data_IF_706628190294
#
_entry.id   IF_706628190294
#
_cell.length_a   1.000
_cell.length_b   1.000
_cell.length_c   1.000
_cell.angle_alpha   90.00
_cell.angle_beta   90.00
_cell.angle_gamma   90.00
#
_symmetry.space_group_name_H-M   'P 1'
#
loop_
_entity.id
_entity.type
_entity.pdbx_description
1 polymer ?
#
# COMPACT_ATOMS: atom_id res chain seq x y z
N UNK A 1 4.68 -69.83 24.36
CA UNK A 1 5.21 -69.52 26.15
C UNK A 1 6.87 -69.93 25.78
N UNK A 2 7.82 -69.29 26.62
CA UNK A 2 9.39 -69.55 26.83
C UNK A 2 9.11 -70.66 27.82
N UNK A 3 10.17 -71.46 27.46
CA UNK A 3 10.48 -72.72 28.90
C UNK A 3 12.06 -72.69 29.03
N UNK A 4 12.23 -72.07 30.28
CA UNK A 4 13.21 -71.91 30.79
C UNK A 4 13.57 -73.42 31.48
N UNK A 5 14.26 -74.03 31.11
CA UNK A 5 15.80 -75.30 31.87
C UNK A 5 16.61 -75.28 32.66
N UNK A 6 16.42 -75.65 34.35
CA UNK A 6 17.46 -75.53 34.78
C UNK A 6 17.83 -76.79 35.39
N UNK A 7 19.18 -77.47 35.21
CA UNK A 7 19.78 -78.57 36.21
C UNK A 7 21.21 -78.68 35.76
N UNK A 8 21.45 -80.44 36.46
CA UNK A 8 23.08 -80.45 36.07
C UNK A 8 23.11 -82.02 36.23
N UNK A 9 22.58 -82.42 34.88
CA UNK A 9 22.53 -83.94 33.99
C UNK A 9 21.47 -84.58 34.61
N UNK A 10 21.54 -85.47 35.76
CA UNK A 10 19.88 -86.17 35.84
C UNK A 10 18.90 -85.87 36.44
N UNK A 11 18.99 -84.34 36.97
CA UNK A 11 17.94 -83.72 37.79
C UNK A 11 17.69 -82.59 36.63
N UNK A 12 16.45 -82.46 35.96
CA UNK A 12 16.42 -81.00 35.19
C UNK A 12 14.72 -80.08 35.96
N UNK A 13 14.39 -79.15 36.41
CA UNK A 13 13.63 -79.02 36.81
C UNK A 13 12.95 -77.67 35.24
N UNK A 14 12.10 -77.75 34.87
CA UNK A 14 11.31 -77.29 33.73
C UNK A 14 10.19 -76.09 34.72
N UNK A 15 10.14 -74.89 33.92
CA UNK A 15 9.48 -73.94 34.36
C UNK A 15 8.53 -73.24 33.19
N UNK A 16 7.51 -72.56 32.59
CA UNK A 16 7.18 -72.24 31.98
C UNK A 16 6.78 -70.91 32.13
N UNK A 17 7.08 -69.55 31.35
CA UNK A 17 5.71 -68.66 31.51
C UNK A 17 5.63 -68.37 30.35
N UNK A 18 4.32 -67.72 30.40
CA UNK A 18 3.16 -68.10 29.65
C UNK A 18 3.34 -66.32 29.02
N UNK A 19 4.02 -65.69 27.88
CA UNK A 19 3.85 -64.71 27.12
C UNK A 19 2.67 -64.51 26.25
N UNK A 20 2.12 -63.53 26.23
CA UNK A 20 0.83 -63.15 25.27
C UNK A 20 1.36 -62.05 24.93
N UNK A 21 2.04 -61.64 23.43
CA UNK A 21 2.12 -60.69 22.54
C UNK A 21 0.84 -60.35 22.06
N UNK A 22 0.25 -58.87 22.18
CA UNK A 22 -0.55 -58.23 21.22
C UNK A 22 -0.29 -57.27 20.03
N UNK A 23 -0.96 -57.23 19.36
CA UNK A 23 -0.12 -56.19 18.27
C UNK A 23 -0.81 -55.00 18.47
N UNK A 24 0.01 -53.92 17.93
CA UNK A 24 -0.10 -52.66 17.61
C UNK A 24 -1.36 -52.38 17.37
N UNK A 25 -1.91 -51.55 18.16
CA UNK A 25 -3.40 -50.67 17.27
C UNK A 25 -3.07 -50.00 15.63
N UNK A 26 -3.74 -50.06 15.07
CA UNK A 26 -3.80 -49.37 13.78
C UNK A 26 -3.77 -47.95 13.68
N UNK A 27 -3.06 -46.75 13.32
CA UNK A 27 -2.88 -45.61 13.81
C UNK A 27 -2.77 -44.77 12.26
N UNK A 28 -3.29 -43.65 11.96
CA UNK A 28 -3.45 -42.69 10.43
C UNK A 28 -3.42 -41.06 11.01
N UNK A 29 -2.45 -40.61 10.91
CA UNK A 29 -2.44 -39.60 10.84
C UNK A 29 -3.08 -38.37 9.84
N UNK A 30 -3.26 -39.12 8.97
CA UNK A 30 -3.92 -38.70 7.64
C UNK A 30 -2.65 -37.92 6.79
N UNK A 31 -2.96 -37.15 5.32
CA UNK A 31 -1.86 -36.83 4.42
C UNK A 31 -1.40 -35.40 5.06
N UNK A 32 -0.66 -35.17 4.90
CA UNK A 32 0.23 -33.44 5.19
C UNK A 32 -0.14 -32.13 4.46
N UNK A 33 -0.81 -31.38 5.22
CA UNK A 33 -1.61 -30.22 5.04
C UNK A 33 -0.82 -29.01 5.16
N UNK A 34 -1.61 -28.13 4.20
CA UNK A 34 -1.09 -26.50 3.86
C UNK A 34 -1.99 -25.36 4.14
N UNK A 35 -1.65 -24.11 4.88
CA UNK A 35 -2.22 -23.71 5.26
C UNK A 35 -1.71 -22.27 4.97
N UNK A 36 -1.95 -20.69 5.45
CA UNK A 36 -1.25 -19.49 5.52
C UNK A 36 -1.15 -19.38 6.97
N UNK A 37 -0.45 -18.33 7.25
CA UNK A 37 -0.14 -17.79 8.69
C UNK A 37 -1.49 -17.41 9.14
N UNK A 38 -2.29 -17.03 8.42
CA UNK A 38 -3.50 -15.87 8.99
C UNK A 38 -4.74 -17.05 8.76
N UNK A 39 -4.79 -17.77 8.57
CA UNK A 39 -5.56 -18.89 8.42
C UNK A 39 -6.17 -19.23 9.62
N UNK A 40 -7.78 -19.59 9.92
CA UNK A 40 -8.21 -19.95 11.39
C UNK A 40 -7.03 -21.21 11.73
N UNK A 41 -7.42 -21.89 12.84
CA UNK A 41 -6.95 -22.59 13.36
C UNK A 41 -7.74 -24.00 12.49
N UNK A 42 -7.26 -25.17 12.36
CA UNK A 42 -7.76 -26.25 11.61
C UNK A 42 -7.77 -27.27 12.96
N UNK A 43 -8.80 -28.12 12.15
CA UNK A 43 -8.95 -29.10 13.68
C UNK A 43 -8.47 -30.72 12.90
N UNK A 44 -6.94 -31.07 13.11
CA UNK A 44 -6.85 -32.18 12.86
C UNK A 44 -7.64 -33.29 12.97
N UNK A 45 -8.06 -34.30 11.93
CA UNK A 45 -8.54 -35.51 11.91
C UNK A 45 -7.41 -36.83 11.55
N UNK A 46 -6.99 -37.48 12.81
CA UNK A 46 -6.65 -38.99 12.89
C UNK A 46 -7.62 -40.18 12.93
N UNK A 47 -7.09 -40.84 12.54
CA UNK A 47 -7.91 -42.06 12.23
C UNK A 47 -6.76 -43.45 13.31
N UNK A 48 -7.70 -43.91 13.87
CA UNK A 48 -7.42 -45.11 14.74
C UNK A 48 -8.14 -46.24 14.97
N UNK A 49 -7.82 -47.76 15.35
CA UNK A 49 -8.24 -49.00 14.93
C UNK A 49 -7.59 -49.95 15.87
N UNK A 50 -8.02 -50.04 17.40
CA UNK A 50 -7.33 -51.24 18.16
C UNK A 50 -7.61 -52.47 17.01
N UNK A 51 -6.53 -53.44 17.21
CA UNK A 51 -6.30 -54.66 16.41
C UNK A 51 -7.40 -55.58 16.16
N UNK A 52 -7.88 -55.48 14.93
CA UNK A 52 -9.40 -56.52 14.64
C UNK A 52 -10.61 -55.73 15.01
N UNK A 53 -10.27 -54.37 14.90
CA UNK A 53 -11.65 -53.13 15.06
C UNK A 53 -11.80 -52.27 13.73
N UNK A 54 -13.36 -51.80 13.42
CA UNK A 54 -13.28 -50.76 12.78
C UNK A 54 -12.36 -49.29 13.04
N UNK A 55 -12.06 -48.85 12.20
CA UNK A 55 -11.47 -47.78 12.28
C UNK A 55 -12.45 -46.26 12.83
N UNK A 56 -11.85 -45.88 13.93
CA UNK A 56 -12.67 -44.90 14.63
C UNK A 56 -11.70 -43.35 14.37
N UNK A 57 -12.64 -42.03 14.60
CA UNK A 57 -11.87 -40.72 14.49
C UNK A 57 -11.63 -40.59 15.82
N UNK A 58 -10.29 -39.81 15.70
CA UNK A 58 -9.58 -38.77 17.02
C UNK A 58 -9.64 -39.71 18.34
N UNK A 59 -9.56 -40.85 18.90
CA UNK A 59 -9.96 -41.09 19.82
C UNK A 59 -8.39 -40.75 20.42
N UNK A 60 -7.68 -40.54 20.15
CA UNK A 60 -6.07 -40.51 20.70
C UNK A 60 -5.93 -38.98 20.47
N UNK A 61 -4.36 -38.73 20.69
CA UNK A 61 -4.07 -37.49 21.04
C UNK A 61 -3.01 -36.90 19.91
N UNK A 62 -2.77 -35.38 19.24
CA UNK A 62 -2.35 -34.63 18.78
C UNK A 62 -1.34 -34.46 19.68
N UNK A 63 0.12 -34.14 18.99
CA UNK A 63 1.25 -33.48 18.97
C UNK A 63 2.03 -32.38 18.18
N UNK A 64 2.51 -31.28 18.41
CA UNK A 64 3.59 -30.50 17.85
C UNK A 64 4.59 -30.54 18.95
N UNK A 65 5.41 -31.24 18.59
CA UNK A 65 6.72 -31.10 19.04
C UNK A 65 6.82 -31.66 20.43
N UNK A 66 6.74 -30.87 21.51
CA UNK A 66 6.38 -31.69 23.06
C UNK A 66 4.92 -31.49 23.39
N UNK A 67 4.20 -30.47 23.00
CA UNK A 67 3.29 -29.84 23.19
C UNK A 67 2.01 -30.57 22.59
N UNK A 68 0.64 -31.22 23.38
CA UNK A 68 -0.63 -31.52 23.28
C UNK A 68 -1.28 -30.65 22.81
N UNK A 69 -1.96 -30.69 21.51
CA UNK A 69 -2.87 -29.80 20.49
C UNK A 69 -4.68 -29.90 21.39
N UNK A 70 -4.96 -29.32 22.29
CA UNK A 70 -5.95 -29.70 22.56
C UNK A 70 -7.40 -29.13 21.86
N UNK A 71 -8.04 -30.18 22.07
CA UNK A 71 -9.30 -29.97 20.85
C UNK A 71 -9.13 -30.61 19.61
N UNK A 72 -8.02 -30.85 19.53
CA UNK A 72 -6.95 -31.51 18.16
C UNK A 72 -7.00 -30.13 17.14
N UNK A 73 -6.91 -29.20 17.28
CA UNK A 73 -6.86 -27.80 16.72
C UNK A 73 -4.88 -27.28 16.65
N UNK A 74 -5.16 -27.42 15.49
CA UNK A 74 -3.47 -26.87 15.00
C UNK A 74 -3.66 -25.76 14.62
N UNK A 75 -3.05 -24.19 15.42
CA UNK A 75 -3.30 -22.95 14.96
C UNK A 75 -1.99 -22.59 15.13
N UNK A 76 -1.78 -21.79 12.97
CA UNK A 76 -0.76 -21.30 12.75
C UNK A 76 -0.08 -19.80 13.38
N UNK A 77 1.21 -20.09 14.14
CA UNK A 77 1.80 -18.76 14.74
C UNK A 77 2.70 -18.27 14.31
N UNK A 78 3.69 -19.08 13.39
CA UNK A 78 4.95 -18.78 12.38
C UNK A 78 5.00 -19.51 11.24
N UNK A 79 5.72 -19.28 10.19
CA UNK A 79 5.84 -19.68 8.90
C UNK A 79 6.50 -21.21 9.26
N UNK A 80 6.53 -22.16 8.83
CA UNK A 80 7.52 -23.20 8.43
C UNK A 80 6.89 -24.34 8.47
N UNK A 81 7.56 -25.71 8.61
CA UNK A 81 7.06 -27.09 8.70
C UNK A 81 6.52 -27.55 10.18
N UNK A 82 5.54 -28.00 10.94
CA UNK A 82 5.08 -28.50 11.97
C UNK A 82 5.24 -30.21 11.67
N UNK A 83 6.07 -31.08 12.49
CA UNK A 83 5.76 -32.01 12.62
C UNK A 83 4.80 -32.67 13.71
N UNK A 84 3.45 -32.88 12.92
CA UNK A 84 1.83 -33.30 14.05
C UNK A 84 2.25 -35.10 14.19
N UNK A 85 2.20 -35.43 15.37
CA UNK A 85 2.42 -37.23 15.89
C UNK A 85 0.69 -37.38 16.46
N UNK A 86 0.27 -38.09 16.02
CA UNK A 86 -1.08 -38.78 16.29
C UNK A 86 -0.82 -39.91 17.64
N UNK A 87 -1.50 -39.92 18.57
CA UNK A 87 -0.64 -41.03 19.34
C UNK A 87 -2.04 -42.04 19.46
N UNK A 88 -2.18 -42.83 20.11
CA UNK A 88 -3.41 -43.76 20.24
C UNK A 88 -3.17 -44.98 21.18
N UNK A 89 -3.55 -45.11 22.52
CA UNK A 89 -3.53 -46.10 23.18
C UNK A 89 -4.26 -46.92 22.95
N UNK A 90 -4.55 -48.39 23.18
CA UNK A 90 -5.95 -49.15 23.00
C UNK A 90 -6.17 -49.22 24.53
N UNK A 91 -7.59 -50.38 24.40
CA UNK A 91 -7.76 -50.70 25.84
C UNK A 91 -7.01 -51.59 27.18
N UNK A 92 -5.78 -52.16 26.10
CA UNK A 92 -4.38 -53.10 26.65
C UNK A 92 -3.59 -52.49 26.89
N UNK A 93 -3.33 -51.33 26.89
CA UNK A 93 -2.34 -50.36 26.94
C UNK A 93 -1.17 -50.21 25.58
N UNK A 94 -1.65 -51.17 24.53
CA UNK A 94 -0.32 -50.83 23.04
C UNK A 94 -0.41 -49.37 22.42
N UNK A 95 0.29 -48.88 22.42
CA UNK A 95 0.66 -47.38 22.19
C UNK A 95 1.35 -47.74 20.60
N UNK A 96 0.55 -47.12 19.45
CA UNK A 96 0.93 -46.75 18.39
C UNK A 96 1.00 -45.40 17.99
N UNK A 97 1.73 -44.77 16.82
CA UNK A 97 1.72 -43.29 16.49
C UNK A 97 1.76 -43.43 15.07
N UNK A 98 1.62 -42.43 14.53
CA UNK A 98 1.94 -41.87 12.79
C UNK A 98 1.92 -40.50 12.70
N UNK A 99 2.36 -39.49 11.85
CA UNK A 99 2.83 -38.45 11.56
C UNK A 99 2.61 -38.45 10.34
N UNK A 100 1.97 -36.44 10.23
CA UNK A 100 1.50 -35.59 9.02
C UNK A 100 2.35 -34.54 9.14
N UNK A 101 2.97 -33.68 7.76
CA UNK A 101 3.21 -32.64 7.73
C UNK A 101 2.20 -31.43 8.04
N UNK A 102 1.98 -30.09 8.64
CA UNK A 102 1.59 -29.43 8.34
C UNK A 102 2.71 -28.46 8.24
N UNK A 103 2.09 -27.65 6.76
CA UNK A 103 3.14 -26.67 6.43
C UNK A 103 2.67 -25.37 6.33
N UNK A 104 3.28 -24.81 7.49
CA UNK A 104 2.22 -22.65 6.87
C UNK A 104 2.98 -21.81 6.46
N UNK A 105 2.52 -21.59 5.26
CA UNK A 105 2.93 -20.04 4.34
C UNK A 105 3.25 -19.16 5.02
N UNK A 106 4.07 -18.20 4.89
CA UNK A 106 4.51 -17.08 5.02
C UNK A 106 3.38 -15.99 4.64
N UNK A 107 2.92 -15.00 5.13
CA UNK A 107 1.91 -14.03 4.40
C UNK A 107 2.91 -13.43 3.13
N UNK A 108 2.42 -12.90 2.03
CA UNK A 108 3.25 -11.87 1.17
C UNK A 108 3.48 -10.79 1.84
N UNK A 109 4.49 -9.87 1.51
CA UNK A 109 4.47 -8.40 2.32
C UNK A 109 3.55 -7.57 1.32
N UNK A 110 2.79 -6.94 1.53
CA UNK A 110 2.04 -5.81 1.24
C UNK A 110 2.82 -4.12 1.35
N UNK A 111 3.61 -4.23 1.71
CA UNK A 111 4.38 -2.84 1.67
C UNK A 111 5.01 -1.97 0.38
N UNK A 112 4.82 -1.55 -0.19
CA UNK A 112 5.06 -0.90 -0.86
C UNK A 112 6.02 0.68 -0.86
N UNK A 113 6.45 1.67 -1.99
CA UNK A 113 6.98 2.94 -2.03
C UNK A 113 5.78 3.83 -3.07
N UNK A 114 5.68 5.25 -3.15
CA UNK A 114 4.94 5.78 -3.76
C UNK A 114 5.42 7.33 -3.09
N UNK A 115 5.16 8.07 -4.33
CA UNK A 115 5.38 9.77 -3.93
C UNK A 115 4.28 9.89 -3.28
N UNK A 116 4.56 11.22 -1.56
CA UNK A 116 3.57 11.42 -1.49
C UNK A 116 2.62 12.45 -1.74
N UNK A 117 3.22 13.23 -2.82
CA UNK A 117 2.54 14.15 -3.31
C UNK A 117 2.82 13.76 -4.86
N UNK A 118 1.44 14.21 -5.58
CA UNK A 118 1.75 14.33 -7.24
C UNK A 118 0.47 14.89 -8.12
N UNK A 119 0.67 15.35 -9.28
CA UNK A 119 0.20 16.73 -9.96
C UNK A 119 -1.43 15.63 -10.48
N UNK A 120 -2.53 16.04 -10.93
CA UNK A 120 -3.23 15.58 -11.28
C UNK A 120 -2.87 14.79 -13.21
N UNK A 121 -3.42 14.42 -13.90
CA UNK A 121 -3.23 13.82 -15.32
C UNK A 121 -1.35 13.46 -15.19
N UNK A 122 -0.81 13.26 -14.02
CA UNK A 122 0.17 12.64 -13.97
C UNK A 122 0.81 11.01 -13.49
N UNK A 123 1.49 10.38 -14.14
CA UNK A 123 1.62 8.87 -13.51
C UNK A 123 2.47 9.28 -12.44
N UNK A 124 1.51 7.99 -11.34
CA UNK A 124 2.39 7.94 -10.26
C UNK A 124 2.30 6.32 -10.11
N UNK A 125 3.55 6.53 -9.58
CA UNK A 125 4.30 4.90 -9.81
C UNK A 125 4.37 4.20 -8.66
N UNK A 126 3.56 3.23 -8.46
CA UNK A 126 3.49 1.91 -7.09
C UNK A 126 4.34 1.14 -7.30
N UNK A 127 5.59 0.70 -6.07
CA UNK A 127 6.32 0.04 -6.55
C UNK A 127 5.96 -0.81 -5.11
N UNK A 128 5.68 -2.19 -5.22
CA UNK A 128 5.90 -2.88 -3.68
C UNK A 128 7.54 -3.45 -3.77
N UNK A 129 7.24 -3.62 -2.52
CA UNK A 129 8.74 -3.87 -1.42
C UNK A 129 9.17 -5.43 -1.94
N UNK A 130 8.55 -6.04 -2.20
CA UNK A 130 8.99 -7.67 -2.22
C UNK A 130 8.06 -8.06 -3.47
N UNK A 131 8.19 -8.21 -5.14
CA UNK A 131 7.63 -8.25 -5.85
C UNK A 131 7.31 -9.54 -6.54
N UNK A 132 9.06 -10.56 -5.82
CA UNK A 132 8.90 -11.77 -6.24
C UNK A 132 8.17 -13.18 -6.13
N UNK A 133 7.61 -13.17 -7.38
CA UNK A 133 6.09 -14.06 -7.28
C UNK A 133 5.21 -14.02 -6.88
N UNK A 134 4.76 -12.88 -6.01
CA UNK A 134 2.99 -12.31 -5.89
C UNK A 134 2.94 -11.47 -7.34
N UNK A 135 1.35 -11.44 -7.09
CA UNK A 135 0.35 -10.57 -7.68
C UNK A 135 0.16 -9.81 -6.54
N UNK A 136 -0.40 -8.55 -7.27
CA UNK A 136 -0.49 -7.41 -6.55
C UNK A 136 -1.70 -6.88 -7.28
N UNK A 137 -2.91 -6.51 -6.11
CA UNK A 137 -4.39 -5.85 -6.67
C UNK A 137 -4.39 -4.35 -5.91
N UNK A 138 -4.23 -3.39 -6.51
CA UNK A 138 -4.47 -2.10 -6.29
C UNK A 138 -5.80 -1.48 -6.02
N UNK A 139 -5.82 -0.87 -4.86
CA UNK A 139 -7.29 0.04 -4.76
C UNK A 139 -6.25 1.55 -4.31
N UNK A 140 -6.75 2.64 -5.39
CA UNK A 140 -6.00 3.69 -5.77
C UNK A 140 -6.92 4.47 -5.01
N UNK A 141 -7.80 4.42 -4.71
CA UNK A 141 -9.10 5.76 -3.42
C UNK A 141 -9.68 6.43 -4.54
N UNK A 142 -9.77 6.32 -6.04
CA UNK A 142 -10.57 7.60 -6.59
C UNK A 142 -11.45 6.65 -7.37
N UNK A 143 -12.26 5.53 -6.66
CA UNK A 143 -13.44 4.70 -7.34
C UNK A 143 -13.26 4.12 -8.83
N UNK A 144 -11.71 4.18 -9.11
CA UNK A 144 -11.55 3.35 -10.60
C UNK A 144 -11.47 2.06 -10.39
N UNK A 145 -11.20 1.63 -11.40
CA UNK A 145 -10.97 -0.04 -11.21
C UNK A 145 -9.92 -0.48 -10.86
N UNK A 146 -10.02 -1.48 -9.97
CA UNK A 146 -8.63 -2.21 -9.41
C UNK A 146 -7.74 -2.32 -10.40
N UNK A 147 -6.03 -1.95 -10.40
CA UNK A 147 -5.23 -1.78 -11.22
C UNK A 147 -4.61 -3.46 -10.80
N UNK A 148 -3.96 -4.78 -11.52
CA UNK A 148 -3.30 -5.38 -11.50
C UNK A 148 -1.75 -5.77 -11.74
N UNK A 149 -0.81 -6.29 -10.88
CA UNK A 149 0.27 -6.68 -11.54
C UNK A 149 1.20 -7.26 -10.65
N UNK A 150 2.72 -8.12 -11.41
CA UNK A 150 3.35 -8.76 -10.54
C UNK A 150 4.48 -7.89 -10.58
N UNK A 151 4.34 -7.00 -10.43
CA UNK A 151 5.70 -5.79 -9.98
C UNK A 151 5.03 -3.90 -9.85
N UNK A 152 5.94 -3.32 -10.26
CA UNK A 152 5.34 -2.03 -10.36
C UNK A 152 4.05 -1.52 -11.42
N UNK A 153 3.45 -0.20 -10.71
CA UNK A 153 2.46 0.12 -11.40
C UNK A 153 2.52 1.42 -11.72
N UNK A 154 1.71 1.73 -12.65
CA UNK A 154 1.40 3.58 -13.03
C UNK A 154 0.02 3.34 -13.14
N UNK A 155 -0.42 4.69 -12.00
CA UNK A 155 -1.91 5.03 -12.32
C UNK A 155 -1.93 7.00 -12.12
N UNK A 156 -2.85 7.54 -12.86
CA UNK A 156 -2.82 8.69 -13.09
C UNK A 156 -4.28 8.82 -12.15
N UNK A 157 -4.45 10.36 -11.66
CA UNK A 157 -5.76 11.05 -10.90
C UNK A 157 -6.11 11.93 -12.06
N UNK A 158 -7.71 11.70 -11.86
CA UNK A 158 -8.58 13.13 -12.75
C UNK A 158 -8.73 14.60 -11.63
N UNK A 159 -8.91 13.73 -10.64
CA UNK A 159 -9.18 14.54 -9.75
C UNK A 159 -7.95 15.18 -8.66
N UNK A 160 -8.08 16.14 -7.79
CA UNK A 160 -7.37 16.72 -7.14
C UNK A 160 -7.52 16.21 -5.35
N UNK A 161 -7.06 16.09 -4.38
CA UNK A 161 -7.18 16.22 -3.19
C UNK A 161 -6.56 14.93 -2.32
N UNK A 162 -6.66 14.40 -1.76
CA UNK A 162 -6.17 13.43 -1.18
C UNK A 162 -6.62 11.61 -1.60
N UNK A 163 -6.28 10.84 -1.60
CA UNK A 163 -6.58 9.20 -1.70
C UNK A 163 -5.59 8.81 -0.96
N UNK A 164 -6.60 8.01 -0.46
CA UNK A 164 -6.21 6.68 0.78
C UNK A 164 -5.89 5.29 -0.09
N UNK A 165 -4.56 4.89 -0.41
CA UNK A 165 -4.55 3.63 -1.20
C UNK A 165 -4.19 2.61 -1.04
N UNK A 166 -3.96 1.02 -1.17
CA UNK A 166 -4.53 0.29 -0.60
C UNK A 166 -3.45 -0.87 -1.45
N UNK A 167 -2.68 -1.95 -0.55
CA UNK A 167 -2.54 -3.12 -2.06
C UNK A 167 -2.56 -4.58 -1.30
N UNK A 168 -3.27 -5.09 -1.92
CA UNK A 168 -3.33 -6.50 -1.60
C UNK A 168 -2.39 -7.12 -2.40
N UNK A 169 -1.80 -8.42 -1.64
CA UNK A 169 -1.10 -9.15 -2.03
C UNK A 169 -1.04 -10.79 -1.83
N UNK A 170 -0.92 -11.10 -3.25
CA UNK A 170 -1.57 -12.70 -3.01
C UNK A 170 0.25 -13.48 -3.66
N UNK A 171 0.74 -14.02 -2.68
CA UNK A 171 1.82 -15.44 -2.84
C UNK A 171 1.25 -16.54 -3.91
N UNK A 172 2.62 -16.72 -4.46
CA UNK A 172 2.45 -18.36 -5.54
C UNK A 172 1.93 -19.79 -4.73
N UNK A 173 1.54 -19.27 -3.24
CA UNK A 173 0.89 -20.55 -2.38
C UNK A 173 -0.47 -20.43 -2.15
N UNK A 174 -0.77 -18.83 -2.75
CA UNK A 174 -2.53 -19.04 -2.67
C UNK A 174 -2.68 -17.10 -1.13
N UNK A 175 -1.33 -17.52 -0.49
CA UNK A 175 -1.84 -16.76 0.52
C UNK A 175 -1.98 -15.06 0.67
N UNK A 176 -2.74 -14.58 0.82
CA UNK A 176 -3.02 -13.21 0.56
C UNK A 176 -3.00 -12.24 2.15
N UNK A 177 -3.17 -11.24 1.78
CA UNK A 177 -2.57 -10.24 2.64
C UNK A 177 -2.86 -8.38 2.19
N UNK A 178 -3.09 -7.57 2.57
CA UNK A 178 -3.78 -6.30 2.59
C UNK A 178 -2.91 -5.54 3.68
N UNK A 179 -2.25 -4.30 2.81
CA UNK A 179 -1.84 -3.20 3.65
C UNK A 179 -2.80 -2.53 4.29
N UNK A 180 -2.42 -1.51 5.47
CA UNK A 180 -2.47 -0.68 5.88
C UNK A 180 -3.04 0.68 4.85
N UNK A 181 -4.17 1.29 4.67
CA UNK A 181 -4.58 2.76 3.64
C UNK A 181 -2.88 3.48 3.99
N UNK A 182 -2.30 3.89 2.74
CA UNK A 182 -1.28 5.02 2.42
C UNK A 182 -2.13 5.88 2.39
N UNK A 183 -1.88 7.23 2.73
CA UNK A 183 -2.65 8.48 2.19
C UNK A 183 -1.45 8.95 1.35
N UNK A 184 -1.72 9.66 -0.18
CA UNK A 184 -1.06 10.36 -0.83
C UNK A 184 -1.89 11.87 -1.56
N UNK A 185 -1.47 12.87 -1.32
CA UNK A 185 -2.07 14.05 -2.26
C UNK A 185 -1.63 14.36 -3.51
N UNK A 186 -2.99 14.75 -4.35
CA UNK A 186 -3.04 15.10 -5.75
C UNK A 186 -3.30 16.64 -5.47
N UNK A 187 -2.42 17.18 -6.01
CA UNK A 187 -2.57 18.52 -5.97
C UNK A 187 -2.98 19.05 -7.79
N UNK A 188 -3.73 19.81 -7.76
CA UNK A 188 -4.46 20.47 -8.76
C UNK A 188 -3.45 21.58 -9.74
N UNK A 189 -3.34 21.56 -11.32
CA UNK A 189 -2.99 22.70 -11.59
C UNK A 189 -3.24 24.04 -11.15
N UNK A 190 -2.27 24.90 -11.40
CA UNK A 190 -2.58 26.55 -11.09
C UNK A 190 -3.66 26.50 -12.27
N UNK A 191 -4.89 27.72 -11.77
CA UNK A 191 -5.72 27.71 -12.27
C UNK A 191 -5.44 29.28 -13.26
N UNK A 192 -5.75 29.17 -14.77
CA UNK A 192 -5.36 29.98 -15.57
C UNK A 192 -5.13 31.72 -14.81
N UNK A 193 -4.47 32.15 -14.68
CA UNK A 193 -4.38 33.90 -14.32
C UNK A 193 -5.07 34.61 -15.03
N UNK A 194 -5.56 35.05 -14.45
CA UNK A 194 -6.49 36.85 -15.19
C UNK A 194 -6.35 37.81 -14.52
N UNK A 195 -6.55 38.92 -14.92
CA UNK A 195 -6.75 40.46 -14.40
C UNK A 195 -7.25 41.53 -14.99
N UNK A 196 -8.17 42.14 -14.49
CA UNK A 196 -8.43 43.29 -15.47
C UNK A 196 -7.94 44.98 -14.98
N UNK A 197 -7.80 45.71 -16.28
CA UNK A 197 -7.05 47.30 -16.17
C UNK A 197 -8.38 48.21 -16.07
N UNK A 198 -8.26 48.71 -15.62
CA UNK A 198 -9.23 49.98 -15.87
C UNK A 198 -8.86 50.71 -17.30
N UNK A 199 -7.95 51.15 -17.85
CA UNK A 199 -7.54 51.65 -19.05
C UNK A 199 -6.06 51.05 -19.27
N UNK A 200 -6.56 51.21 -20.87
CA UNK A 200 -5.05 50.70 -21.45
C UNK A 200 -4.51 51.62 -21.89
N UNK A 201 -4.61 52.81 -22.27
CA UNK A 201 -3.79 53.87 -22.81
C UNK A 201 -3.99 55.17 -22.49
N UNK A 202 -3.15 55.51 -22.25
CA UNK A 202 -3.35 57.42 -21.55
C UNK A 202 -2.06 58.49 -21.56
N UNK A 203 -1.75 59.92 -21.39
CA UNK A 203 -1.08 60.21 -21.73
C UNK A 203 -0.13 60.44 -20.34
N UNK A 204 0.89 60.18 -20.29
CA UNK A 204 2.17 60.42 -19.38
C UNK A 204 2.06 61.96 -18.08
N UNK A 205 2.16 62.01 -16.97
CA UNK A 205 1.97 60.43 -15.91
C UNK A 205 0.84 59.49 -16.16
N UNK A 206 0.80 58.26 -16.30
CA UNK A 206 -0.04 57.74 -16.78
C UNK A 206 -0.45 56.37 -15.15
N UNK A 207 -1.26 56.48 -14.71
CA UNK A 207 -1.55 55.27 -13.75
C UNK A 207 -3.06 54.22 -13.81
N UNK A 208 -2.41 53.27 -13.77
CA UNK A 208 -3.33 51.80 -13.96
C UNK A 208 -3.65 51.21 -12.47
N UNK A 209 -4.92 51.16 -13.00
CA UNK A 209 -5.69 49.90 -12.17
C UNK A 209 -5.53 48.88 -12.61
N UNK A 210 -5.20 47.74 -11.65
CA UNK A 210 -5.30 46.37 -12.12
C UNK A 210 -6.27 45.72 -10.95
N UNK A 211 -7.03 44.64 -11.27
CA UNK A 211 -8.00 44.06 -10.74
C UNK A 211 -7.89 42.92 -10.82
N UNK A 212 -7.40 42.06 -9.78
CA UNK A 212 -7.73 40.53 -9.57
C UNK A 212 -9.14 40.37 -8.53
N UNK A 213 -9.65 39.09 -9.30
CA UNK A 213 -10.85 38.33 -8.56
C UNK A 213 -10.26 37.11 -7.59
N UNK A 214 -9.97 37.53 -6.13
CA UNK A 214 -9.46 36.59 -5.24
C UNK A 214 -10.26 35.26 -5.06
N UNK A 215 -11.51 35.56 -5.48
CA UNK A 215 -12.63 34.01 -4.93
C UNK A 215 -12.02 33.32 -6.53
N UNK A 216 -11.16 33.34 -7.74
CA UNK A 216 -10.94 32.13 -8.18
C UNK A 216 -10.07 31.77 -7.82
N UNK A 217 -8.80 31.88 -6.81
CA UNK A 217 -7.49 31.42 -6.41
C UNK A 217 -7.67 30.81 -4.74
N UNK A 218 -8.93 30.89 -4.01
CA UNK A 218 -9.55 30.69 -3.24
C UNK A 218 -9.10 29.25 -2.20
N UNK A 219 -9.43 28.56 -3.45
CA UNK A 219 -9.35 26.92 -3.26
C UNK A 219 -7.90 26.55 -2.82
N UNK A 220 -6.90 27.09 -3.57
CA UNK A 220 -5.71 26.44 -3.68
C UNK A 220 -4.84 27.45 -3.41
N UNK A 221 -4.87 28.46 -2.69
CA UNK A 221 -3.85 29.55 -2.20
C UNK A 221 -2.53 29.19 -1.57
N UNK A 222 -2.81 28.05 -0.85
CA UNK A 222 -1.84 27.78 0.36
C UNK A 222 -0.64 27.25 -0.38
N UNK A 223 -0.81 26.22 -2.28
CA UNK A 223 0.07 26.13 -2.93
C UNK A 223 0.24 26.89 -3.82
N UNK A 224 0.10 28.22 -4.11
CA UNK A 224 0.02 29.22 -5.72
C UNK A 224 0.93 30.22 -4.87
N UNK A 225 1.61 30.33 -5.96
CA UNK A 225 2.72 31.89 -5.60
C UNK A 225 2.28 32.74 -7.07
N UNK A 226 2.35 34.02 -6.70
CA UNK A 226 2.11 35.02 -7.69
C UNK A 226 3.24 35.81 -8.06
N UNK A 227 3.56 36.05 -9.01
CA UNK A 227 4.52 36.96 -9.90
C UNK A 227 3.99 37.97 -10.41
N UNK A 228 4.21 39.18 -10.30
CA UNK A 228 3.75 40.64 -11.21
C UNK A 228 4.88 41.12 -11.96
N UNK A 229 4.91 41.31 -13.23
CA UNK A 229 6.03 42.14 -13.72
C UNK A 229 5.36 42.91 -14.65
N UNK A 230 5.49 44.18 -14.25
CA UNK A 230 4.51 45.67 -14.83
C UNK A 230 5.22 45.82 -16.22
N UNK A 231 6.35 45.61 -16.67
CA UNK A 231 7.07 45.60 -17.71
C UNK A 231 8.06 47.15 -17.62
N UNK A 232 7.63 47.44 -16.69
CA UNK A 232 8.79 48.21 -16.16
C UNK A 232 10.10 48.57 -15.54
N UNK A 233 9.75 47.35 -15.38
CA UNK A 233 11.01 47.06 -14.52
C UNK A 233 10.81 46.41 -13.37
N UNK A 234 9.50 46.92 -13.19
CA UNK A 234 9.03 46.54 -11.90
C UNK A 234 8.52 45.87 -11.69
N UNK A 235 8.83 44.74 -10.34
CA UNK A 235 7.67 43.62 -9.84
C UNK A 235 7.63 43.37 -8.63
N UNK A 236 6.53 42.33 -8.60
CA UNK A 236 5.94 41.77 -6.70
C UNK A 236 5.45 40.68 -7.09
N UNK A 237 5.81 39.63 -5.80
CA UNK A 237 5.05 38.43 -5.57
C UNK A 237 4.28 38.75 -4.72
N UNK A 238 3.03 38.85 -5.18
CA UNK A 238 1.84 39.31 -4.44
C UNK A 238 0.57 38.83 -5.14
N UNK A 239 -0.82 38.09 -4.43
CA UNK A 239 -1.92 38.26 -5.05
C UNK A 239 -2.20 39.16 -5.92
N UNK A 240 -2.06 40.42 -4.79
CA UNK A 240 -2.93 41.79 -5.15
C UNK A 240 -1.84 42.47 -5.16
N UNK A 241 -2.07 43.17 -7.14
CA UNK A 241 -1.18 43.81 -7.49
C UNK A 241 -1.27 45.49 -6.68
N UNK A 242 -0.09 45.72 -7.19
CA UNK A 242 0.32 47.41 -6.67
C UNK A 242 -1.01 48.34 -7.42
N UNK A 243 -1.70 49.04 -6.62
CA UNK A 243 -2.75 49.39 -6.78
C UNK A 243 -2.78 51.12 -6.10
N UNK A 244 -3.17 52.34 -6.89
CA UNK A 244 -2.41 52.33 -8.30
C UNK A 244 -1.52 51.82 -8.76
N UNK A 245 -0.61 51.17 -10.05
CA UNK A 245 0.37 51.43 -10.65
C UNK A 245 0.53 52.73 -11.65
N UNK A 246 1.75 53.74 -10.98
CA UNK A 246 2.00 54.63 -11.84
C UNK A 246 3.55 53.94 -13.10
N UNK A 247 2.93 54.35 -14.24
CA UNK A 247 3.98 54.05 -15.71
C UNK A 247 5.04 55.74 -15.72
N UNK A 248 6.41 55.45 -16.27
CA UNK A 248 6.83 56.63 -16.30
C UNK A 248 6.87 57.37 -17.47
N UNK A 249 6.91 58.37 -17.68
CA UNK A 249 6.79 59.61 -18.58
C UNK A 249 7.98 59.10 -19.76
N UNK A 250 7.89 58.83 -20.84
CA UNK A 250 8.93 58.33 -21.83
C UNK A 250 8.76 59.70 -22.73
N UNK A 251 10.18 60.04 -23.16
CA UNK A 251 10.23 60.74 -24.20
C UNK A 251 9.22 60.81 -25.86
N UNK A 252 8.83 59.05 -25.79
CA UNK A 252 7.89 59.07 -27.07
C UNK A 252 7.43 57.70 -25.99
N UNK A 253 6.13 57.55 -27.55
CA UNK A 253 5.47 56.62 -27.02
C UNK A 253 5.87 55.52 -26.87
N UNK A 254 5.30 54.62 -25.31
CA UNK A 254 5.73 53.29 -25.27
C UNK A 254 4.70 52.27 -24.51
N UNK A 255 5.20 51.33 -25.12
CA UNK A 255 4.05 50.30 -24.72
C UNK A 255 4.72 49.39 -23.76
N UNK A 256 4.23 48.80 -22.85
CA UNK A 256 4.70 48.04 -21.70
C UNK A 256 3.62 46.88 -21.56
N UNK A 257 4.41 45.41 -21.43
CA UNK A 257 3.59 44.61 -20.94
C UNK A 257 3.54 44.07 -19.59
N UNK A 258 1.95 44.30 -18.90
CA UNK A 258 2.12 43.73 -17.69
C UNK A 258 1.86 42.06 -17.52
N UNK A 259 2.50 41.56 -16.78
CA UNK A 259 2.52 39.77 -17.03
C UNK A 259 2.23 39.66 -15.80
N UNK A 260 0.88 39.01 -15.44
CA UNK A 260 0.72 38.01 -14.16
C UNK A 260 0.73 36.28 -14.44
N UNK A 261 1.68 36.00 -13.88
CA UNK A 261 1.99 34.61 -13.46
C UNK A 261 1.65 33.94 -12.15
N UNK A 262 0.85 32.69 -12.45
CA UNK A 262 0.54 31.69 -11.25
C UNK A 262 1.41 30.20 -11.20
N UNK A 263 1.63 30.09 -10.16
CA UNK A 263 2.69 28.79 -9.97
C UNK A 263 2.50 28.18 -9.25
N UNK A 264 2.69 26.72 -9.36
CA UNK A 264 2.94 25.87 -7.93
C UNK A 264 3.88 24.85 -8.21
N UNK A 265 3.77 23.58 -7.55
CA UNK A 265 5.20 22.79 -7.53
C UNK A 265 4.46 21.52 -9.32
N UNK A 266 3.33 21.80 -9.53
CA UNK A 266 2.80 21.06 -10.74
C UNK A 266 3.05 21.79 -12.12
N UNK A 267 2.51 23.18 -12.14
CA UNK A 267 3.07 24.33 -13.93
C UNK A 267 2.78 25.55 -12.97
N UNK A 268 3.22 26.31 -14.60
CA UNK A 268 3.36 27.55 -14.16
C UNK A 268 2.65 28.46 -15.74
N UNK A 269 1.62 28.76 -14.75
CA UNK A 269 0.31 29.92 -16.01
C UNK A 269 0.86 31.28 -16.05
N UNK A 270 0.72 31.90 -17.38
CA UNK A 270 1.07 33.03 -17.42
C UNK A 270 -0.35 34.36 -18.23
N UNK A 271 -0.85 34.98 -17.73
CA UNK A 271 -1.68 35.94 -18.40
C UNK A 271 -0.84 37.30 -18.77
N UNK A 272 -0.70 37.73 -20.27
CA UNK A 272 -0.42 39.42 -20.59
C UNK A 272 -1.31 40.10 -20.92
N UNK A 273 -1.19 41.70 -20.93
CA UNK A 273 -1.51 42.74 -21.35
C UNK A 273 -0.98 43.78 -21.77
N UNK A 274 -1.26 44.84 -22.67
CA UNK A 274 -0.28 45.88 -23.15
C UNK A 274 -1.37 47.19 -22.64
N UNK A 275 0.09 47.54 -22.03
CA UNK A 275 -0.60 49.20 -21.84
C UNK A 275 0.44 50.02 -22.35
N UNK A 276 -0.54 51.04 -23.35
CA UNK A 276 0.43 52.21 -24.36
C UNK A 276 -0.05 53.48 -23.40
N UNK A 277 1.58 53.94 -22.70
CA UNK A 277 2.02 55.26 -22.59
C UNK A 277 2.23 56.43 -23.18
N UNK A 278 1.48 57.31 -24.00
CA UNK A 278 1.74 58.29 -24.72
C UNK A 278 2.67 59.57 -24.47
N UNK A 279 3.81 60.21 -24.88
CA UNK A 279 4.27 60.82 -24.43
C UNK A 279 3.43 62.34 -24.54
N UNK A 280 4.02 62.60 -23.17
CA UNK A 280 3.32 64.45 -22.89
C UNK A 280 3.91 65.30 -24.00
N UNK A 281 2.47 66.09 -24.75
CA UNK A 281 2.96 66.90 -25.63
C UNK A 281 4.11 68.06 -25.58
N UNK A 282 5.16 68.29 -26.29
CA UNK A 282 5.66 69.30 -26.00
C UNK A 282 5.43 70.38 -26.62
N UNK A 283 5.29 71.86 -25.61
CA UNK A 283 4.55 72.93 -26.10
C UNK A 283 6.01 74.04 -25.79
N UNK A 284 6.21 74.76 -27.17
CA UNK A 284 6.90 75.92 -27.17
C UNK A 284 6.44 76.95 -27.33
N UNK A 285 6.73 77.95 -26.64
CA UNK A 285 6.62 79.78 -27.09
C UNK A 285 7.77 80.35 -27.80
N UNK A 286 7.99 81.39 -28.74
CA UNK A 286 8.66 81.43 -29.42
C UNK A 286 8.23 83.19 -29.01
N UNK A 287 8.65 83.85 -27.82
CA UNK A 287 8.83 85.43 -28.38
C UNK A 287 8.72 85.78 -29.42
N UNK A 288 8.19 86.71 -30.30
CA UNK A 288 7.94 87.64 -30.77
C UNK A 288 8.84 88.59 -30.62
#
# INVERSE_FOLDING_TARGET
GLVYHYGNGACIARDTLNMRLWPLPYVEAGDSLKMCLNNPPVTLVGRDSAAGQVWQPNRGDWKSGQDVLAGHLFTPTVPGDFQLLYYYTDSRGCMNRDSAVMRVHPLPSTDFTVAPQSCIHTDVLFTPAQPDGNTFEWIFGDDTPHGISDNEILHSYDMYGYRDVICMAQSVYGCRDTSEATRIEIINLPPPPFFDVDTLQGCAPFEVLFTVDPDTYKSDHNYLTFHWDYGDGTKTDTLMPIVPKPYPAGSWDTTFVARMTVSNVCDTVSYDTTITVFSAPKVSFALM
#
